data_IF_911735125217
#
_entry.id   IF_911735125217
#
_cell.length_a   1.000
_cell.length_b   1.000
_cell.length_c   1.000
_cell.angle_alpha   90.00
_cell.angle_beta   90.00
_cell.angle_gamma   90.00
#
_symmetry.space_group_name_H-M   'P 1'
#
loop_
_entity.id
_entity.type
_entity.pdbx_description
1 polymer ?
#
# COMPACT_ATOMS: atom_id res chain seq x y z
N UNK A 1 -45.36 28.44 3.66
CA UNK A 1 -44.65 28.55 2.30
C UNK A 1 -42.79 28.29 3.02
N UNK A 2 -42.44 26.91 3.12
CA UNK A 2 -40.92 27.77 3.20
C UNK A 2 -40.23 26.56 2.40
N UNK A 3 -39.37 27.25 2.24
CA UNK A 3 -38.20 27.39 0.92
C UNK A 3 -37.52 26.08 1.54
N UNK A 4 -37.66 24.78 0.74
CA UNK A 4 -36.26 23.56 1.07
C UNK A 4 -35.28 24.17 1.20
N UNK A 5 -34.31 23.84 1.84
CA UNK A 5 -32.74 23.88 2.11
C UNK A 5 -32.50 22.88 0.97
N UNK A 6 -31.50 23.33 0.14
CA UNK A 6 -30.31 22.66 -0.46
C UNK A 6 -29.91 21.79 0.78
N UNK A 7 -29.75 20.79 0.31
CA UNK A 7 -28.76 19.80 1.02
C UNK A 7 -27.33 19.84 -0.39
N UNK A 8 -26.53 19.63 0.61
CA UNK A 8 -24.96 19.85 -0.89
C UNK A 8 -24.70 18.11 -0.89
N UNK A 9 -24.43 18.47 -2.43
CA UNK A 9 -23.83 16.90 -2.56
C UNK A 9 -22.27 17.07 -2.07
N UNK A 10 -22.66 15.33 -1.37
CA UNK A 10 -21.39 15.38 -0.80
C UNK A 10 -20.24 14.17 -2.23
N UNK A 11 -19.90 15.72 -3.02
CA UNK A 11 -18.99 15.22 -3.42
C UNK A 11 -17.74 14.34 -2.92
N UNK A 12 -18.08 13.33 -2.92
CA UNK A 12 -16.77 12.34 -2.68
C UNK A 12 -16.18 12.43 -4.09
N UNK A 13 -14.82 13.33 -4.11
CA UNK A 13 -13.73 12.86 -5.19
C UNK A 13 -13.90 11.49 -4.91
N UNK A 14 -13.65 10.45 -5.77
CA UNK A 14 -13.01 9.04 -5.10
C UNK A 14 -12.06 9.82 -6.04
N UNK A 15 -10.88 9.17 -5.09
CA UNK A 15 -9.43 9.82 -5.53
C UNK A 15 -9.29 9.10 -6.71
N UNK A 16 -8.79 9.46 -7.85
CA UNK A 16 -8.94 9.12 -8.90
C UNK A 16 -7.38 8.15 -8.91
N UNK A 17 -7.93 6.86 -8.65
CA UNK A 17 -6.94 5.21 -8.41
C UNK A 17 -6.11 4.65 -9.47
N UNK A 18 -5.86 5.66 -10.58
CA UNK A 18 -5.67 5.26 -11.59
C UNK A 18 -3.58 5.07 -11.32
N UNK A 19 -3.21 3.87 -11.77
CA UNK A 19 -1.47 3.92 -11.35
C UNK A 19 -1.05 3.17 -12.41
N UNK A 20 -1.76 2.65 -13.15
CA UNK A 20 -1.39 1.99 -14.45
C UNK A 20 -0.05 2.64 -14.97
N UNK A 21 -0.22 4.31 -14.93
CA UNK A 21 1.42 5.02 -15.50
C UNK A 21 2.13 5.39 -14.48
N UNK A 22 1.50 5.56 -13.12
CA UNK A 22 2.38 5.49 -11.98
C UNK A 22 3.70 4.30 -11.73
N UNK A 23 2.88 3.38 -11.59
CA UNK A 23 3.98 1.79 -11.66
C UNK A 23 5.67 1.90 -12.36
N UNK A 24 5.24 2.42 -13.03
CA UNK A 24 6.51 2.17 -13.83
C UNK A 24 7.56 4.12 -13.44
N UNK A 25 6.75 4.73 -13.18
CA UNK A 25 7.79 5.67 -12.78
C UNK A 25 8.35 6.41 -11.31
N UNK A 26 7.87 4.84 -10.73
CA UNK A 26 8.55 5.11 -9.20
C UNK A 26 9.72 5.05 -9.34
N UNK A 27 10.84 6.04 -8.81
CA UNK A 27 12.09 5.89 -8.18
C UNK A 27 12.38 4.97 -6.71
N UNK A 28 12.74 3.68 -6.95
CA UNK A 28 13.15 2.51 -6.06
C UNK A 28 14.40 3.13 -5.07
N UNK A 29 15.34 3.89 -6.15
CA UNK A 29 16.35 3.73 -5.72
C UNK A 29 17.06 4.11 -4.53
N UNK A 30 15.57 4.63 -3.39
CA UNK A 30 16.40 5.20 -2.34
C UNK A 30 15.29 4.73 -0.98
N UNK A 31 14.48 3.70 -1.79
CA UNK A 31 13.46 2.95 -0.94
C UNK A 31 14.07 2.71 0.28
N UNK A 32 13.97 2.95 1.32
CA UNK A 32 13.96 2.16 2.58
C UNK A 32 13.10 0.69 2.77
N UNK A 33 13.59 -0.33 2.73
CA UNK A 33 12.72 -1.19 2.89
C UNK A 33 12.59 -2.21 4.42
N UNK A 34 11.54 -2.18 4.29
CA UNK A 34 11.47 -2.82 6.06
C UNK A 34 11.08 -3.84 5.94
N UNK A 35 11.42 -4.94 7.36
CA UNK A 35 11.58 -5.88 7.08
C UNK A 35 10.65 -6.21 8.21
N UNK A 36 9.19 -6.58 8.37
CA UNK A 36 8.15 -7.27 9.33
C UNK A 36 9.31 -8.26 10.35
N UNK A 37 9.59 -8.19 11.28
CA UNK A 37 10.15 -9.11 12.36
C UNK A 37 9.07 -9.74 13.55
N UNK A 38 8.41 -10.35 13.41
CA UNK A 38 7.80 -11.15 15.16
C UNK A 38 9.01 -11.52 16.13
N UNK A 39 8.31 -10.85 16.92
CA UNK A 39 9.01 -11.12 18.21
C UNK A 39 10.23 -12.46 18.40
N UNK A 40 11.13 -12.52 18.78
CA UNK A 40 11.64 -13.69 19.14
C UNK A 40 12.01 -14.41 17.94
N UNK A 41 12.06 -13.85 16.59
CA UNK A 41 12.91 -14.39 15.06
C UNK A 41 14.17 -13.91 14.74
N UNK A 42 14.82 -14.75 14.90
CA UNK A 42 15.86 -14.28 13.74
C UNK A 42 15.63 -13.95 12.66
N UNK A 43 16.38 -12.57 11.93
CA UNK A 43 16.39 -12.24 10.68
C UNK A 43 16.18 -12.69 9.45
N UNK A 44 17.60 -13.77 9.95
CA UNK A 44 18.37 -14.89 9.27
C UNK A 44 17.45 -15.68 9.23
N UNK A 45 16.09 -15.89 9.89
CA UNK A 45 15.38 -17.43 9.46
C UNK A 45 14.18 -16.79 8.88
N UNK A 46 14.19 -15.68 8.43
CA UNK A 46 13.15 -15.12 7.33
C UNK A 46 13.45 -14.54 6.33
N UNK A 47 14.03 -15.73 4.93
CA UNK A 47 15.35 -15.43 4.17
C UNK A 47 13.63 -15.05 3.04
N UNK A 48 12.76 -15.86 2.99
CA UNK A 48 11.35 -15.34 2.47
C UNK A 48 10.48 -14.42 3.01
N UNK A 49 10.85 -13.67 3.31
CA UNK A 49 10.01 -12.84 4.46
C UNK A 49 9.82 -11.48 3.23
N UNK A 50 8.61 -10.86 3.33
CA UNK A 50 7.85 -9.90 2.93
C UNK A 50 8.51 -8.36 3.09
N UNK A 51 9.11 -7.58 2.18
CA UNK A 51 10.00 -6.32 2.52
C UNK A 51 8.86 -5.41 2.21
N UNK A 52 8.30 -4.01 2.92
CA UNK A 52 7.40 -2.90 2.41
C UNK A 52 8.71 -1.26 2.19
N UNK A 53 7.93 -0.85 1.57
CA UNK A 53 9.05 0.58 1.33
C UNK A 53 7.48 1.51 1.32
N UNK A 54 8.31 2.75 1.97
CA UNK A 54 7.13 4.17 2.38
C UNK A 54 7.94 4.83 0.98
N UNK A 55 7.20 5.02 -0.34
CA UNK A 55 8.30 5.90 -1.50
C UNK A 55 7.67 7.34 -1.70
N UNK A 56 7.91 8.40 -1.32
CA UNK A 56 7.73 9.56 -2.08
C UNK A 56 7.81 9.57 -3.19
N UNK A 57 6.67 10.41 -4.15
CA UNK A 57 7.07 10.45 -5.49
C UNK A 57 6.55 11.87 -5.47
N UNK A 58 6.83 12.21 -7.39
CA UNK A 58 7.03 13.69 -7.69
C UNK A 58 6.28 14.52 -7.68
N UNK A 59 4.61 13.53 -7.99
CA UNK A 59 3.31 13.98 -7.54
C UNK A 59 2.70 14.41 -5.92
N UNK A 60 3.82 14.34 -5.06
CA UNK A 60 3.38 14.99 -3.57
C UNK A 60 2.48 13.64 -3.39
N UNK A 61 2.27 11.93 -3.88
CA UNK A 61 2.25 11.13 -2.67
C UNK A 61 3.35 10.63 -2.54
N UNK A 62 2.89 9.61 -1.24
CA UNK A 62 3.45 8.43 -0.79
C UNK A 62 3.03 7.28 -1.51
N UNK A 63 3.28 6.37 -1.91
CA UNK A 63 3.28 5.16 -2.47
C UNK A 63 3.69 3.96 -1.76
N UNK A 64 3.41 3.33 -1.11
CA UNK A 64 4.02 1.71 -0.59
C UNK A 64 4.34 0.33 -1.78
N UNK A 65 5.21 0.63 -1.81
CA UNK A 65 5.82 -0.74 -2.03
C UNK A 65 6.65 -2.08 -1.40
N UNK A 66 6.09 -3.14 -2.29
CA UNK A 66 6.04 -4.74 -1.40
C UNK A 66 7.05 -5.82 -2.49
N UNK A 67 7.85 -5.96 -1.82
CA UNK A 67 8.62 -7.18 -2.30
C UNK A 67 8.97 -8.82 -1.98
N UNK A 68 9.43 -9.21 -2.30
CA UNK A 68 10.27 -10.54 -1.62
C UNK A 68 11.59 -10.33 -1.20
N UNK A 69 12.19 -10.63 0.16
CA UNK A 69 13.30 -10.15 0.73
C UNK A 69 14.43 -11.27 -0.23
N UNK A 70 14.29 -12.25 -0.42
CA UNK A 70 14.97 -13.21 -1.49
C UNK A 70 15.15 -12.69 -2.91
N UNK A 71 13.91 -11.93 -3.70
CA UNK A 71 14.00 -11.64 -4.70
C UNK A 71 14.01 -10.00 -5.08
N UNK A 72 15.32 -9.45 -4.37
CA UNK A 72 15.17 -7.67 -4.01
C UNK A 72 14.76 -7.23 -5.37
N UNK A 73 15.04 -7.90 -6.47
CA UNK A 73 15.26 -7.58 -7.46
C UNK A 73 13.93 -8.14 -8.68
N UNK A 74 13.01 -8.61 -7.84
CA UNK A 74 11.93 -9.70 -8.06
C UNK A 74 10.90 -8.90 -8.90
N UNK A 75 9.55 -9.57 -8.67
CA UNK A 75 8.13 -8.78 -8.31
C UNK A 75 8.16 -7.39 -7.83
N UNK A 76 7.83 -6.66 -7.66
CA UNK A 76 7.49 -5.08 -6.56
C UNK A 76 5.93 -5.09 -6.62
N UNK A 77 5.39 -4.64 -5.72
CA UNK A 77 3.87 -4.32 -6.23
C UNK A 77 3.94 -3.42 -5.56
N UNK A 78 3.21 -2.06 -6.32
CA UNK A 78 2.74 -0.85 -5.92
C UNK A 78 1.63 -0.54 -5.34
N UNK A 79 1.27 0.21 -4.21
CA UNK A 79 0.01 0.10 -4.06
C UNK A 79 -0.03 2.04 -3.64
N UNK A 80 -1.05 2.63 -4.19
CA UNK A 80 -1.65 3.91 -3.74
C UNK A 80 -1.74 4.01 -2.42
N UNK A 81 -1.94 5.15 -1.64
CA UNK A 81 -2.58 5.26 -0.02
C UNK A 81 -3.90 4.61 0.28
N UNK A 82 -5.06 4.97 -0.61
CA UNK A 82 -6.08 4.11 -0.80
C UNK A 82 -6.15 2.57 -0.62
N UNK A 83 -5.34 1.81 -1.77
CA UNK A 83 -5.44 0.72 -1.68
C UNK A 83 -4.44 -0.21 -0.18
N UNK A 84 -3.69 0.74 -0.25
CA UNK A 84 -2.88 0.16 0.57
C UNK A 84 -3.79 -0.21 2.41
N UNK A 85 -4.63 1.60 2.52
CA UNK A 85 -5.51 1.19 3.69
C UNK A 85 -6.28 -0.08 3.64
N UNK A 86 -7.18 -0.01 1.88
CA UNK A 86 -8.02 -0.98 1.96
C UNK A 86 -7.07 -2.37 2.10
N UNK A 87 -6.46 -2.83 1.37
CA UNK A 87 -5.81 -4.13 2.14
C UNK A 87 -5.45 -4.24 3.47
N UNK A 88 -4.61 -2.99 4.24
CA UNK A 88 -4.45 -3.27 5.51
C UNK A 88 -6.29 -3.85 6.57
N UNK A 89 -6.88 -2.75 5.98
CA UNK A 89 -8.30 -2.97 6.51
C UNK A 89 -8.85 -4.49 6.45
N UNK A 90 -8.44 -5.30 5.16
CA UNK A 90 -9.32 -6.05 4.43
C UNK A 90 -8.20 -7.62 5.74
N UNK A 91 -7.00 -7.21 5.51
CA UNK A 91 -5.78 -8.20 6.02
C UNK A 91 -6.15 -8.26 7.99
N UNK A 92 -6.86 -7.10 8.11
CA UNK A 92 -7.42 -6.98 9.99
C UNK A 92 -8.43 -7.73 10.17
N UNK A 93 -9.72 -7.37 8.91
CA UNK A 93 -10.86 -7.94 9.28
C UNK A 93 -10.75 -9.75 9.34
N UNK A 94 -9.46 -10.23 8.67
CA UNK A 94 -9.11 -11.69 8.98
C UNK A 94 -9.47 -12.22 7.25
N UNK A 95 -9.43 -11.34 6.20
CA UNK A 95 -9.28 -11.66 4.96
C UNK A 95 -8.31 -12.83 4.72
N UNK A 96 -7.51 -13.04 5.12
CA UNK A 96 -6.36 -13.71 4.98
C UNK A 96 -6.29 -14.78 6.54
N UNK A 97 -6.71 -15.02 6.89
CA UNK A 97 -6.77 -16.02 8.29
C UNK A 97 -7.36 -17.55 7.80
N UNK A 98 -7.86 -17.16 6.69
CA UNK A 98 -8.33 -18.27 5.88
C UNK A 98 -7.59 -20.19 6.47
N UNK A 99 -7.72 -21.33 6.60
CA UNK A 99 -6.42 -22.48 7.07
C UNK A 99 -5.93 -23.20 6.08
N UNK A 100 -5.34 -22.47 4.96
CA UNK A 100 -4.74 -22.93 3.90
C UNK A 100 -3.06 -23.35 4.22
#
# INVERSE_FOLDING_TARGET
MSQEQQAAGDGIEEPFDDKAHIRDEIDLSNAEWQRPLPEGVDPDELEDAVEIAFVPHTDGVTYVAMRQASEPDGTILVFTPSEWEAFVLGAKDGEFDEPW
#
